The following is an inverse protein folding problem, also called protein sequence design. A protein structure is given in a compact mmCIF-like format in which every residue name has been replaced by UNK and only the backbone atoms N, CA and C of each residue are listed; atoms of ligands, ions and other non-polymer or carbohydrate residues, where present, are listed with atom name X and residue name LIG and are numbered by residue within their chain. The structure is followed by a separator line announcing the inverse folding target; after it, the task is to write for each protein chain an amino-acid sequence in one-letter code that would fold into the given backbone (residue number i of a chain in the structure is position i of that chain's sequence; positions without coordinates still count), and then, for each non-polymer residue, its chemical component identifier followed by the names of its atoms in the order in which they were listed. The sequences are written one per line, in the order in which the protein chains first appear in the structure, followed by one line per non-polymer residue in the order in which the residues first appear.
data_IF_713920482089
#
_entry.id   IF_713920482089
#
_cell.length_a   1.000
_cell.length_b   1.000
_cell.length_c   1.000
_cell.angle_alpha   90.00
_cell.angle_beta   90.00
_cell.angle_gamma   90.00
#
_symmetry.space_group_name_H-M   'P 1'
#
loop_
_entity.id
_entity.type
_entity.pdbx_description
1 polymer ?
#
# COMPACT_ATOMS: atom_id res chain seq x y z
N UNK A 1 -17.80 2.47 12.04
CA UNK A 1 -16.95 3.11 11.51
C UNK A 1 -16.12 1.96 11.03
N UNK A 2 -15.53 1.61 9.86
CA UNK A 2 -15.14 0.56 9.41
C UNK A 2 -13.21 0.89 9.04
N UNK A 3 -12.67 -0.15 9.64
CA UNK A 3 -10.96 0.20 9.66
C UNK A 3 -10.82 -1.13 8.58
N UNK A 4 -9.75 -0.27 7.47
CA UNK A 4 -9.40 -0.57 6.39
C UNK A 4 -7.72 -0.77 6.03
N UNK A 5 -7.61 -1.85 5.96
CA UNK A 5 -5.87 -1.97 5.76
C UNK A 5 -5.29 -1.66 4.16
N UNK A 6 -4.85 -1.29 4.25
CA UNK A 6 -3.64 -1.06 3.02
C UNK A 6 -2.57 -1.72 2.77
N UNK A 7 -1.85 -1.93 1.97
CA UNK A 7 -0.29 -2.08 1.67
C UNK A 7 -0.13 -0.82 0.73
N UNK A 8 0.33 0.02 0.67
CA UNK A 8 0.77 0.64 -0.18
C UNK A 8 2.60 0.17 -0.67
N UNK A 9 3.22 0.25 -1.98
CA UNK A 9 4.15 0.02 -2.15
C UNK A 9 4.31 1.09 -3.51
N UNK A 10 5.44 2.00 -3.23
CA UNK A 10 6.09 2.95 -3.99
C UNK A 10 7.24 2.67 -4.79
N UNK A 11 6.94 2.69 -6.37
CA UNK A 11 7.92 2.22 -7.19
C UNK A 11 8.43 3.17 -7.56
N UNK A 12 9.84 3.87 -7.38
CA UNK A 12 10.35 4.86 -8.18
C UNK A 12 10.04 4.31 -9.71
N UNK A 13 9.61 5.27 -10.86
CA UNK A 13 9.39 5.20 -11.65
C UNK A 13 9.72 6.78 -12.16
N UNK A 14 10.89 6.68 -14.08
CA UNK A 14 11.57 7.59 -13.84
C UNK A 14 10.86 8.73 -14.30
N UNK A 15 9.41 8.94 -14.22
CA UNK A 15 8.41 9.98 -14.56
C UNK A 15 7.42 9.95 -13.62
N UNK A 16 7.48 9.86 -12.14
CA UNK A 16 6.18 10.28 -11.12
C UNK A 16 6.14 8.28 -10.43
N UNK A 17 6.47 8.04 -9.28
CA UNK A 17 6.54 7.19 -8.82
C UNK A 17 4.81 6.56 -8.79
N UNK A 18 4.89 5.52 -9.34
CA UNK A 18 3.78 4.35 -8.94
C UNK A 18 3.19 3.80 -7.80
N UNK A 19 2.21 3.91 -7.19
CA UNK A 19 1.70 3.53 -5.84
C UNK A 19 0.84 2.62 -5.98
N UNK A 20 0.93 1.51 -5.55
CA UNK A 20 0.37 -0.09 -5.65
C UNK A 20 -0.34 0.11 -4.66
N UNK A 21 -1.72 0.12 -4.41
CA UNK A 21 -2.21 0.31 -3.11
C UNK A 21 -3.42 -1.13 -3.23
N UNK A 22 -2.87 -2.21 -2.11
CA UNK A 22 -3.73 -3.70 -2.20
C UNK A 22 -4.12 -3.83 -0.88
N UNK A 23 -5.49 -3.80 -0.75
CA UNK A 23 -6.60 -3.94 0.29
C UNK A 23 -6.09 -5.65 0.89
N UNK A 24 -5.33 -5.24 2.38
CA UNK A 24 -4.73 -6.08 3.70
C UNK A 24 -6.27 -7.14 4.34
N UNK A 25 -6.29 -8.31 4.52
CA UNK A 25 -7.04 -8.63 5.75
C UNK A 25 -7.10 -8.17 6.70
N UNK A 26 -5.53 -7.73 7.40
CA UNK A 26 -5.58 -7.35 8.81
C UNK A 26 -4.23 -6.61 9.08
N UNK A 27 -3.29 -5.97 9.54
CA UNK A 27 -2.43 -5.56 9.77
C UNK A 27 -0.74 -6.43 10.17
N UNK A 28 -1.01 -7.43 10.93
CA UNK A 28 -0.04 -8.73 10.90
C UNK A 28 0.10 -8.96 9.63
N UNK A 29 -0.86 -9.49 8.58
CA UNK A 29 -0.37 -10.04 7.03
C UNK A 29 0.01 -8.85 6.54
N UNK A 30 -0.48 -7.37 6.71
CA UNK A 30 0.17 -6.41 5.85
C UNK A 30 1.90 -6.42 5.63
N UNK A 31 1.86 -6.36 7.87
CA UNK A 31 3.56 -5.93 8.10
C UNK A 31 4.10 -7.62 7.77
N UNK A 32 3.89 -8.28 7.84
CA UNK A 32 4.48 -9.74 7.05
C UNK A 32 5.03 -9.42 5.37
N UNK A 33 3.49 -9.27 4.87
CA UNK A 33 4.15 -9.28 3.35
C UNK A 33 4.80 -7.89 3.33
N UNK A 34 5.12 -6.69 4.13
CA UNK A 34 6.15 -5.77 4.17
C UNK A 34 7.41 -6.41 3.84
N UNK A 35 7.37 -6.54 5.30
CA UNK A 35 9.26 -7.47 5.60
C UNK A 35 9.45 -8.67 4.39
N UNK A 36 8.50 -9.34 3.89
CA UNK A 36 8.51 -9.80 2.64
C UNK A 36 9.08 -9.12 1.30
N UNK A 37 8.47 -8.18 1.31
CA UNK A 37 8.84 -7.23 0.06
C UNK A 37 10.26 -6.54 0.19
N UNK A 38 10.50 -6.17 1.56
CA UNK A 38 11.94 -5.40 2.04
C UNK A 38 12.76 -6.22 1.96
N UNK A 39 12.84 -7.42 2.33
CA UNK A 39 13.80 -8.60 2.32
C UNK A 39 13.81 -9.42 1.18
N UNK A 40 12.89 -9.48 0.00
CA UNK A 40 13.13 -9.46 -1.64
C UNK A 40 13.91 -8.15 -2.19
N UNK A 41 13.60 -6.54 -1.70
CA UNK A 41 13.74 -5.62 -2.51
C UNK A 41 15.07 -5.41 -1.90
N UNK A 42 15.99 -6.07 -1.44
CA UNK A 42 17.38 -6.77 -1.47
C UNK A 42 17.86 -6.78 -2.80
N UNK A 43 18.62 -6.07 -3.32
CA UNK A 43 19.50 -5.42 -4.66
C UNK A 43 18.89 -5.43 -6.21
N UNK A 44 18.52 -4.13 -6.37
CA UNK A 44 18.25 -4.50 -8.27
C UNK A 44 17.56 -3.18 -8.77
N UNK A 45 16.21 -2.88 -8.03
CA UNK A 45 15.30 -1.71 -8.17
C UNK A 45 15.24 -0.89 -7.02
N UNK A 46 15.38 0.36 -7.35
CA UNK A 46 15.48 1.44 -6.42
C UNK A 46 14.42 1.32 -5.30
N UNK A 47 15.11 1.54 -4.09
CA UNK A 47 13.96 1.92 -2.55
C UNK A 47 12.57 1.59 -2.93
N UNK A 48 11.91 0.44 -3.19
CA UNK A 48 10.48 0.26 -3.18
C UNK A 48 10.28 0.43 -1.61
N UNK A 49 9.91 1.62 -1.30
CA UNK A 49 9.40 1.96 -0.18
C UNK A 49 7.61 1.48 0.19
N UNK A 50 7.38 1.03 1.10
CA UNK A 50 6.08 0.26 1.41
C UNK A 50 5.51 0.72 2.46
N UNK A 51 4.43 1.18 2.34
CA UNK A 51 3.92 0.91 4.30
C UNK A 51 2.35 0.16 4.48
N UNK A 52 2.11 0.37 5.53
CA UNK A 52 0.77 -0.61 5.75
C UNK A 52 0.28 0.46 7.05
N UNK A 53 -0.64 0.98 5.96
CA UNK A 53 -1.79 2.28 6.52
C UNK A 53 -2.91 1.09 6.88
N UNK A 54 -3.94 2.02 7.93
CA UNK A 54 -5.01 1.79 8.08
C UNK A 54 -5.73 3.01 8.19
N UNK A 55 -6.90 2.49 7.19
CA UNK A 55 -7.91 4.08 7.26
C UNK A 55 -8.83 3.57 8.13
N UNK A 56 -9.59 4.08 8.55
CA UNK A 56 -10.98 4.55 9.42
C UNK A 56 -12.08 5.42 8.76
N UNK A 57 -12.80 4.81 8.28
CA UNK A 57 -14.06 5.54 7.15
C UNK A 57 -15.22 4.89 7.61
N UNK A 58 -16.10 5.57 7.42
CA UNK A 58 -17.83 5.61 7.47
C UNK A 58 -18.11 4.48 6.03
N UNK A 59 -17.43 5.07 5.26
CA UNK A 59 -17.82 5.35 3.68
C UNK A 59 -17.31 3.33 3.02
N UNK A 60 -18.11 3.08 2.31
CA UNK A 60 -17.72 1.04 1.63
C UNK A 60 -16.44 1.26 1.64
N UNK A 61 -15.56 0.13 1.03
CA UNK A 61 -14.11 0.10 0.44
C UNK A 61 -14.05 0.55 -0.53
N UNK A 62 -15.12 0.33 -2.04
CA UNK A 62 -14.91 0.84 -2.97
C UNK A 62 -14.61 2.53 -3.00
N UNK A 63 -15.27 3.15 -2.15
CA UNK A 63 -15.18 4.73 -2.26
C UNK A 63 -13.80 4.96 -2.01
N UNK A 64 -13.14 4.08 -0.45
CA UNK A 64 -11.69 4.45 -0.55
C UNK A 64 -10.72 4.31 -1.36
N UNK A 65 -10.95 3.32 -2.09
CA UNK A 65 -10.36 2.82 -2.97
C UNK A 65 -10.12 3.69 -4.22
N UNK A 66 -11.49 4.43 -4.53
CA UNK A 66 -11.42 5.40 -5.67
C UNK A 66 -10.50 6.67 -5.50
N UNK A 67 -10.97 7.43 -4.04
CA UNK A 67 -10.01 8.21 -3.22
C UNK A 67 -8.72 7.96 -3.51
N UNK A 68 -8.11 6.86 -2.99
CA UNK A 68 -7.25 6.54 -2.82
C UNK A 68 -6.35 6.49 -4.58
N UNK A 69 -7.00 6.19 -5.68
CA UNK A 69 -6.83 5.72 -6.88
C UNK A 69 -6.45 7.07 -7.47
N UNK A 70 -7.24 7.75 -7.45
CA UNK A 70 -8.01 8.91 -7.78
C UNK A 70 -6.42 10.84 -7.89
N UNK A 71 -5.33 10.05 -6.60
CA UNK A 71 -4.77 11.41 -5.65
C UNK A 71 -3.55 11.07 -6.94
N UNK A 72 -3.20 10.75 -8.17
CA UNK A 72 -2.14 10.64 -8.85
C UNK A 72 -1.72 12.01 -9.69
#
# INVERSE_FOLDING_TARGET
MHAFIFLVLMTPSSGGGIWDITPMPNTDVCIKMLRVLEARGGRGYGSNTGECIEIKTREPLNSVMETLSEGG
#
